data_IF_587920538979
#
_entry.id   IF_587920538979
#
_cell.length_a   1.000
_cell.length_b   1.000
_cell.length_c   1.000
_cell.angle_alpha   90.00
_cell.angle_beta   90.00
_cell.angle_gamma   90.00
#
_symmetry.space_group_name_H-M   'P 1'
#
loop_
_entity.id
_entity.type
_entity.pdbx_description
1 polymer ?
#
# COMPACT_ATOMS: atom_id res chain seq x y z
N UNK A 1 -5.44 -26.03 -33.46
CA UNK A 1 -4.85 -25.88 -31.95
C UNK A 1 -4.75 -24.66 -31.56
N UNK A 2 -5.42 -24.23 -30.91
CA UNK A 2 -5.36 -22.93 -30.32
C UNK A 2 -3.87 -22.92 -29.28
N UNK A 3 -3.38 -22.37 -29.43
CA UNK A 3 -2.07 -22.20 -27.94
C UNK A 3 -2.41 -21.00 -27.62
N UNK A 4 -3.25 -21.39 -26.52
CA UNK A 4 -3.10 -20.48 -25.44
C UNK A 4 -1.77 -19.84 -24.60
N UNK A 5 -1.19 -18.40 -24.79
CA UNK A 5 -0.47 -18.44 -24.56
C UNK A 5 -0.99 -17.96 -22.94
N UNK A 6 -0.61 -18.84 -22.00
CA UNK A 6 -0.69 -18.67 -20.85
C UNK A 6 0.36 -17.40 -20.23
N UNK A 7 -0.03 -16.53 -20.17
CA UNK A 7 0.79 -14.92 -19.92
C UNK A 7 1.44 -15.32 -18.27
N UNK A 8 2.68 -15.10 -18.79
CA UNK A 8 4.00 -14.95 -17.36
C UNK A 8 3.17 -13.92 -16.29
N UNK A 9 3.43 -15.06 -15.10
CA UNK A 9 2.67 -14.46 -13.73
C UNK A 9 4.02 -12.70 -14.25
N UNK A 10 3.36 -12.03 -13.29
CA UNK A 10 4.26 -10.48 -13.20
C UNK A 10 4.52 -10.27 -11.88
N UNK A 11 5.64 -11.43 -11.21
CA UNK A 11 6.37 -10.91 -9.94
C UNK A 11 7.44 -11.97 -10.20
N UNK A 12 8.44 -11.99 -10.60
CA UNK A 12 9.98 -12.70 -10.76
C UNK A 12 10.52 -11.85 -8.76
N UNK A 13 10.26 -12.82 -7.78
CA UNK A 13 9.92 -12.08 -6.74
C UNK A 13 11.55 -11.84 -6.73
N UNK A 14 11.77 -11.24 -5.45
CA UNK A 14 13.26 -10.78 -5.14
C UNK A 14 14.21 -11.80 -4.88
N UNK A 15 15.41 -11.22 -5.38
CA UNK A 15 16.68 -12.26 -5.84
C UNK A 15 16.94 -12.67 -4.12
N UNK A 16 17.75 -13.56 -4.07
CA UNK A 16 18.38 -14.05 -2.48
C UNK A 16 19.21 -13.05 -2.15
N UNK A 17 19.88 -12.45 -3.60
CA UNK A 17 20.64 -11.34 -2.96
C UNK A 17 20.11 -10.17 -1.67
N UNK A 18 18.83 -10.00 -2.84
CA UNK A 18 18.05 -8.66 -2.54
C UNK A 18 17.92 -8.88 -1.08
N UNK A 19 17.23 -10.09 -0.81
CA UNK A 19 16.65 -10.82 0.54
C UNK A 19 17.77 -10.24 1.65
N UNK A 20 18.82 -11.37 1.47
CA UNK A 20 20.08 -11.50 2.44
C UNK A 20 20.25 -9.55 2.43
N UNK A 21 20.32 -8.67 1.56
CA UNK A 21 20.85 -7.26 1.75
C UNK A 21 19.62 -6.57 3.22
N UNK A 22 18.78 -7.04 2.71
CA UNK A 22 17.48 -6.79 3.53
C UNK A 22 17.99 -7.21 5.16
N UNK A 23 18.45 -8.63 5.56
CA UNK A 23 18.73 -8.99 6.64
C UNK A 23 19.76 -7.87 7.28
N UNK A 24 20.90 -7.93 6.28
CA UNK A 24 22.03 -7.23 7.11
C UNK A 24 22.11 -5.54 7.55
N UNK A 25 20.56 -5.25 7.08
CA UNK A 25 20.67 -3.66 7.10
C UNK A 25 20.41 -3.41 9.08
N UNK A 26 20.91 -3.14 9.69
CA UNK A 26 21.29 -2.48 11.02
C UNK A 26 20.33 -1.21 11.51
N UNK A 27 19.81 -1.54 12.12
CA UNK A 27 18.38 -0.37 12.92
C UNK A 27 19.60 0.94 13.18
N UNK A 28 19.08 1.73 12.40
CA UNK A 28 19.98 3.23 12.95
C UNK A 28 18.98 4.07 13.46
N UNK A 29 19.19 4.80 14.60
CA UNK A 29 18.34 5.72 15.65
C UNK A 29 17.40 7.00 14.69
N UNK A 30 18.74 7.54 13.96
CA UNK A 30 18.36 8.51 12.96
C UNK A 30 17.56 7.94 11.98
N UNK A 31 17.44 7.11 11.02
CA UNK A 31 17.20 6.79 10.13
C UNK A 31 15.11 6.50 10.66
N UNK A 32 15.45 5.62 11.79
CA UNK A 32 14.55 4.90 12.62
C UNK A 32 13.54 6.19 12.30
N UNK A 33 14.43 7.82 13.07
CA UNK A 33 13.48 8.87 13.26
C UNK A 33 12.96 8.99 11.98
N UNK A 34 13.27 9.44 11.00
CA UNK A 34 12.86 9.80 9.53
C UNK A 34 12.25 8.92 8.97
N UNK A 35 11.62 7.77 9.01
CA UNK A 35 10.89 6.60 8.68
C UNK A 35 9.55 6.89 9.35
N UNK A 36 9.77 6.89 10.59
CA UNK A 36 8.80 7.23 11.35
C UNK A 36 8.34 8.33 11.37
N UNK A 37 8.78 9.70 10.87
CA UNK A 37 8.47 10.84 10.54
C UNK A 37 7.24 10.99 8.93
N UNK A 38 7.56 9.98 8.49
CA UNK A 38 8.08 10.12 6.66
C UNK A 38 6.29 9.25 6.97
N UNK A 39 6.12 8.38 7.35
CA UNK A 39 4.89 7.02 7.95
C UNK A 39 3.80 8.36 8.84
N UNK A 40 4.39 9.43 9.29
CA UNK A 40 3.24 9.88 10.04
C UNK A 40 2.65 10.75 9.05
N UNK A 41 3.82 11.61 8.05
CA UNK A 41 3.38 12.46 7.21
C UNK A 41 2.43 12.19 5.96
N UNK A 42 2.67 10.60 5.87
CA UNK A 42 1.77 9.70 5.00
C UNK A 42 0.44 9.50 5.61
N UNK A 43 0.38 9.54 6.97
CA UNK A 43 -0.78 8.60 7.52
C UNK A 43 -1.89 9.97 7.60
N UNK A 44 -1.21 11.10 7.64
CA UNK A 44 -1.72 12.36 7.68
C UNK A 44 -2.34 13.02 6.46
N UNK A 45 -1.49 12.72 5.26
CA UNK A 45 -1.77 12.94 4.05
C UNK A 45 -2.87 11.82 3.91
N UNK A 46 -3.19 10.67 4.00
CA UNK A 46 -4.22 9.93 3.80
C UNK A 46 -5.50 10.49 4.42
N UNK A 47 -5.42 10.64 5.56
CA UNK A 47 -6.21 10.90 6.53
C UNK A 47 -7.49 12.35 6.34
N UNK A 48 -6.25 12.96 5.80
CA UNK A 48 -6.84 14.51 4.83
C UNK A 48 -7.13 14.47 3.98
N UNK A 49 -7.43 13.20 2.93
CA UNK A 49 -7.39 13.10 1.35
C UNK A 49 -6.64 14.00 0.75
N UNK A 50 -5.14 14.28 1.39
CA UNK A 50 -4.38 15.16 0.48
C UNK A 50 -3.27 14.20 -0.68
N UNK A 51 -3.93 14.21 -1.51
CA UNK A 51 -3.55 13.40 -2.18
C UNK A 51 -1.80 13.73 -3.17
N UNK A 52 -1.92 15.50 -3.31
CA UNK A 52 -0.43 15.91 -3.15
C UNK A 52 0.79 15.44 -1.94
N UNK A 53 0.21 15.76 -1.08
CA UNK A 53 0.99 15.34 0.34
C UNK A 53 1.46 13.83 0.51
N UNK A 54 0.41 13.24 -0.20
CA UNK A 54 0.75 11.65 -0.15
C UNK A 54 2.11 11.28 -1.26
N UNK A 55 2.05 12.06 -2.53
CA UNK A 55 3.07 11.80 -3.64
C UNK A 55 4.11 12.41 -2.85
N UNK A 56 4.22 13.61 -1.77
CA UNK A 56 5.28 13.84 -1.43
C UNK A 56 6.57 12.81 -1.02
N UNK A 57 5.39 11.86 0.12
CA UNK A 57 6.42 10.74 0.57
C UNK A 57 6.67 9.46 -0.15
N UNK A 58 6.73 9.53 -1.07
CA UNK A 58 6.62 8.55 -2.34
C UNK A 58 7.94 8.71 -3.10
N UNK A 59 8.76 7.86 -3.65
CA UNK A 59 9.87 8.06 -4.45
C UNK A 59 8.92 8.32 -5.92
N UNK A 60 9.45 8.67 -6.85
CA UNK A 60 9.06 9.00 -8.30
C UNK A 60 8.64 7.57 -9.10
N UNK A 61 9.43 6.45 -8.78
CA UNK A 61 9.15 5.46 -9.71
C UNK A 61 8.33 4.25 -8.49
N UNK A 62 7.78 4.86 -7.62
CA UNK A 62 6.56 3.91 -6.46
C UNK A 62 6.15 3.17 -7.11
N UNK A 63 5.77 1.79 -6.37
CA UNK A 63 5.03 1.11 -6.80
C UNK A 63 3.91 0.99 -5.86
N UNK A 64 2.80 0.76 -6.13
CA UNK A 64 1.28 0.08 -4.92
C UNK A 64 1.30 -1.35 -5.87
N UNK A 65 0.87 -2.37 -4.88
CA UNK A 65 0.50 -3.60 -5.07
C UNK A 65 0.06 -4.23 -4.11
N UNK A 66 -1.34 -4.39 -4.93
CA UNK A 66 -2.61 -5.31 -4.05
C UNK A 66 -2.49 -6.50 -4.43
N UNK A 67 -1.70 -7.62 -3.44
CA UNK A 67 -1.57 -8.55 -3.70
C UNK A 67 -2.62 -9.86 -3.46
N UNK A 68 -3.54 -9.23 -3.35
CA UNK A 68 -5.23 -9.97 -3.28
C UNK A 68 -5.17 -10.27 -4.77
N UNK A 69 -4.86 -9.35 -5.67
CA UNK A 69 -5.17 -9.39 -7.15
C UNK A 69 -3.95 -9.57 -8.56
N UNK A 70 -2.43 -9.09 -7.83
CA UNK A 70 -1.48 -8.98 -8.48
C UNK A 70 -1.90 -7.82 -8.77
N UNK A 71 -2.69 -6.50 -8.67
CA UNK A 71 -2.81 -5.37 -9.58
C UNK A 71 -1.50 -4.44 -9.24
N UNK A 72 -1.10 -3.73 -9.80
CA UNK A 72 0.02 -2.54 -10.06
C UNK A 72 -0.30 -1.45 -10.46
N UNK A 73 0.11 -0.42 -9.37
CA UNK A 73 0.30 0.71 -10.09
C UNK A 73 1.69 1.36 -10.30
N UNK A 74 1.91 2.16 -11.15
CA UNK A 74 3.63 2.29 -11.03
C UNK A 74 3.59 3.61 -11.57
N UNK A 75 5.08 4.29 -10.79
CA UNK A 75 4.86 5.91 -10.50
C UNK A 75 4.34 6.77 -9.40
N UNK A 76 4.31 7.66 -9.58
CA UNK A 76 3.14 8.93 -8.67
C UNK A 76 2.06 9.27 -9.47
N UNK A 77 1.92 8.78 -11.17
CA UNK A 77 0.50 8.97 -11.97
C UNK A 77 -0.04 7.83 -11.03
N UNK A 78 0.71 6.33 -11.19
CA UNK A 78 0.05 5.31 -11.23
C UNK A 78 -0.57 5.40 -9.46
N UNK A 79 0.36 5.86 -8.40
CA UNK A 79 -0.02 6.10 -6.92
C UNK A 79 -1.40 7.22 -7.04
N UNK A 80 -1.57 8.02 -7.60
CA UNK A 80 -2.46 8.97 -7.89
C UNK A 80 -4.03 8.45 -8.37
N UNK A 81 -4.06 7.72 -9.57
CA UNK A 81 -4.82 6.82 -9.94
C UNK A 81 -5.11 5.56 -8.73
N UNK A 82 -4.44 5.10 -7.86
CA UNK A 82 -4.73 4.37 -6.86
C UNK A 82 -5.69 5.06 -6.00
N UNK A 83 -4.83 6.02 -5.53
CA UNK A 83 -5.57 6.40 -4.39
C UNK A 83 -7.13 7.14 -4.77
N UNK A 84 -7.36 7.59 -6.46
CA UNK A 84 -8.61 8.40 -7.21
C UNK A 84 -9.10 7.04 -6.72
N UNK A 85 -9.23 5.78 -7.50
CA UNK A 85 -10.08 4.78 -7.22
C UNK A 85 -10.42 4.14 -6.01
N UNK A 86 -9.76 4.02 -5.00
CA UNK A 86 -10.09 3.57 -3.52
C UNK A 86 -10.87 4.99 -2.73
N UNK A 87 -10.82 6.10 -2.87
CA UNK A 87 -11.87 7.04 -2.25
C UNK A 87 -12.58 7.59 -3.31
N UNK A 88 -12.99 6.82 -4.71
CA UNK A 88 -13.82 7.16 -5.75
C UNK A 88 -14.80 5.48 -4.86
N UNK A 89 -14.07 4.13 -4.42
CA UNK A 89 -14.69 3.44 -4.22
C UNK A 89 -15.24 3.39 -2.60
N UNK A 90 -14.35 3.95 -1.61
CA UNK A 90 -14.99 3.87 -0.50
C UNK A 90 -14.46 5.66 0.21
N UNK A 91 -15.02 6.75 -0.33
CA UNK A 91 -15.08 7.88 0.17
C UNK A 91 -15.19 8.29 1.87
N UNK A 92 -15.18 7.69 2.48
CA UNK A 92 -15.47 7.34 3.84
C UNK A 92 -14.65 6.53 4.49
N UNK A 93 -13.62 6.47 3.85
CA UNK A 93 -12.24 5.07 4.19
C UNK A 93 -12.27 5.59 5.41
N UNK A 94 -11.59 5.00 6.11
CA UNK A 94 -11.10 4.98 7.87
C UNK A 94 -10.14 3.88 8.17
N UNK A 95 -9.27 4.01 8.51
CA UNK A 95 -8.28 3.13 9.05
C UNK A 95 -7.95 3.24 10.63
N UNK A 96 -8.42 2.15 11.30
CA UNK A 96 -8.15 2.24 12.84
C UNK A 96 -6.69 1.79 13.28
N UNK A 97 -5.73 2.17 13.45
CA UNK A 97 -4.00 1.22 13.27
C UNK A 97 -4.10 0.45 14.26
N UNK A 98 -4.18 -0.58 14.22
CA UNK A 98 -3.67 -1.64 15.35
C UNK A 98 -2.38 -2.22 15.11
N UNK A 99 -1.95 -2.09 14.52
CA UNK A 99 -0.11 -2.61 14.78
C UNK A 99 0.50 -1.81 13.91
N UNK A 100 1.73 -1.50 14.41
CA UNK A 100 2.77 -0.50 13.52
C UNK A 100 4.24 -1.21 13.95
N UNK A 101 4.98 -1.64 13.03
CA UNK A 101 6.76 -2.23 12.85
C UNK A 101 7.32 -1.17 12.37
N UNK A 102 8.53 -0.39 12.89
CA UNK A 102 9.30 0.36 12.29
C UNK A 102 10.17 -0.11 12.33
N UNK A 103 11.38 -0.40 10.61
CA UNK A 103 12.39 -1.05 10.77
C UNK A 103 13.69 -0.14 9.67
N UNK A 104 14.93 -0.59 9.79
CA UNK A 104 14.68 -0.20 8.41
C UNK A 104 14.95 -0.75 6.82
N UNK A 105 14.10 -1.44 6.76
CA UNK A 105 13.50 -2.32 5.79
C UNK A 105 11.89 -0.99 5.31
N UNK A 106 11.35 0.04 6.00
CA UNK A 106 10.64 0.19 5.85
C UNK A 106 9.67 0.12 7.77
N UNK A 107 8.47 0.65 6.98
CA UNK A 107 6.99 0.73 7.74
C UNK A 107 5.84 -0.81 7.78
N UNK A 108 5.96 -1.49 8.59
CA UNK A 108 4.32 -2.64 8.71
C UNK A 108 3.74 -2.03 8.96
N UNK A 109 2.52 -2.26 9.04
CA UNK A 109 1.20 -1.81 9.74
C UNK A 109 -0.05 -3.10 9.25
N UNK A 110 -1.17 -2.84 10.53
CA UNK A 110 -2.25 -3.21 10.31
C UNK A 110 -3.11 -2.68 10.65
N UNK A 111 -4.29 -2.51 10.03
CA UNK A 111 -5.51 -1.40 10.50
C UNK A 111 -6.75 -2.19 10.07
N UNK A 112 -7.69 -1.67 11.16
CA UNK A 112 -9.05 -2.73 10.66
C UNK A 112 -9.88 -0.99 10.09
N UNK A 113 -10.37 -1.53 9.08
CA UNK A 113 -11.15 -0.63 7.82
C UNK A 113 -12.68 -0.49 8.04
N UNK A 114 -12.94 0.64 7.81
CA UNK A 114 -14.74 1.01 7.86
C UNK A 114 -14.58 1.52 6.75
N UNK A 115 -15.95 1.55 6.10
CA UNK A 115 -16.38 2.03 5.17
C UNK A 115 -17.77 2.25 4.63
N UNK A 116 -18.43 2.70 3.53
CA UNK A 116 -19.47 2.91 2.38
C UNK A 116 -18.50 2.08 1.28
N UNK A 117 -19.23 1.33 0.53
CA UNK A 117 -18.86 0.82 -0.77
C UNK A 117 -19.49 1.00 -1.76
N UNK A 118 -19.07 2.51 -2.64
CA UNK A 118 -19.82 3.20 -3.57
C UNK A 118 -19.56 2.84 -4.96
N UNK A 119 -18.37 2.10 -5.05
CA UNK A 119 -17.96 2.17 -6.41
C UNK A 119 -17.20 0.82 -6.82
N UNK A 120 -17.18 -0.44 -7.66
CA UNK A 120 -16.67 -1.35 -7.46
C UNK A 120 -14.85 -1.59 -7.40
N UNK A 121 -14.48 -2.11 -6.36
CA UNK A 121 -13.58 -1.89 -5.97
C UNK A 121 -12.39 -3.02 -6.56
N UNK A 122 -11.34 -3.24 -7.27
CA UNK A 122 -10.60 -4.39 -8.02
C UNK A 122 -11.74 -5.64 -8.35
N UNK A 123 -11.36 -6.74 -7.71
CA UNK A 123 -12.69 -7.84 -8.64
C UNK A 123 -13.31 -8.27 -7.61
N UNK A 124 -13.72 -7.16 -6.34
CA UNK A 124 -14.55 -6.91 -5.12
C UNK A 124 -15.74 -7.01 -6.07
N UNK A 125 -17.11 -7.76 -6.01
CA UNK A 125 -18.69 -7.74 -6.19
C UNK A 125 -18.74 -6.29 -6.62
N UNK A 126 -19.90 -5.93 -7.47
CA UNK A 126 -20.42 -4.74 -7.48
C UNK A 126 -20.48 -3.88 -6.11
N UNK A 127 -20.30 -2.73 -5.99
CA UNK A 127 -20.87 -1.67 -4.95
C UNK A 127 -22.50 -1.75 -4.94
N UNK A 128 -23.35 -1.85 -3.98
CA UNK A 128 -24.59 -1.73 -3.76
C UNK A 128 -24.81 -0.98 -2.20
N UNK A 129 -23.90 0.10 -2.22
CA UNK A 129 -23.77 1.43 -0.91
C UNK A 129 -23.82 0.76 0.06
N UNK A 130 -23.60 -0.59 0.72
CA UNK A 130 -23.44 -0.90 1.67
C UNK A 130 -22.35 -0.69 2.79
N UNK A 131 -22.50 -0.18 3.93
CA UNK A 131 -21.26 -0.50 5.19
C UNK A 131 -20.37 -1.35 4.99
N UNK A 132 -19.29 -1.21 4.86
CA UNK A 132 -18.10 -3.00 5.13
C UNK A 132 -17.28 -2.26 6.32
N UNK A 133 -16.60 -3.71 6.32
CA UNK A 133 -15.59 -4.21 7.67
C UNK A 133 -14.25 -4.94 6.84
N UNK A 134 -13.47 -4.86 7.17
CA UNK A 134 -12.18 -5.18 6.50
C UNK A 134 -10.94 -5.46 7.50
N UNK A 135 -10.02 -6.22 7.02
CA UNK A 135 -8.64 -5.43 8.15
C UNK A 135 -7.50 -5.61 6.50
N UNK A 136 -6.33 -5.24 6.86
CA UNK A 136 -5.76 -4.51 6.29
C UNK A 136 -4.29 -4.29 6.68
N UNK A 137 -3.35 -5.25 5.88
CA UNK A 137 -1.88 -5.62 6.29
C UNK A 137 -1.40 -4.44 4.91
N UNK A 138 -0.31 -3.67 5.28
CA UNK A 138 0.64 -2.34 4.40
C UNK A 138 1.64 -2.86 4.77
N UNK A 139 2.87 -2.93 4.01
CA UNK A 139 3.95 -2.44 4.03
C UNK A 139 4.52 -1.66 3.00
N UNK A 140 5.15 -0.40 4.03
CA UNK A 140 5.69 0.57 2.98
C UNK A 140 7.24 0.42 2.83
N UNK A 141 7.79 0.06 1.70
CA UNK A 141 9.59 -0.25 2.01
C UNK A 141 9.82 1.00 1.74
N UNK A 142 11.28 1.17 2.42
CA UNK A 142 11.96 2.35 2.55
C UNK A 142 13.20 2.32 1.02
N UNK A 143 13.17 3.59 0.66
CA UNK A 143 14.29 3.68 0.25
C UNK A 143 15.08 4.91 0.81
N UNK A 144 16.58 4.43 1.71
CA UNK A 144 17.43 5.17 2.65
C UNK A 144 17.99 6.05 1.90
N UNK A 145 18.66 6.44 0.38
CA UNK A 145 19.04 7.53 -0.25
C UNK A 145 18.24 8.09 -0.63
N UNK A 146 16.79 7.83 -1.19
CA UNK A 146 16.01 9.09 -1.44
C UNK A 146 14.94 9.61 -0.41
N UNK A 147 15.23 8.77 0.96
CA UNK A 147 14.31 9.06 2.59
C UNK A 147 13.45 8.86 1.88
N UNK A 148 12.24 8.32 1.05
CA UNK A 148 10.84 8.17 0.85
C UNK A 148 10.53 6.51 1.09
N UNK A 149 9.36 6.40 0.53
CA UNK A 149 8.66 4.98 0.28
C UNK A 149 8.72 5.18 -0.73
N UNK A 150 8.87 3.61 -1.19
CA UNK A 150 8.97 2.98 -2.82
C UNK A 150 7.33 2.73 -3.40
N UNK A 151 6.65 3.06 -2.39
CA UNK A 151 5.03 2.83 -2.49
C UNK A 151 4.98 1.21 -1.62
N UNK A 152 3.81 0.83 -1.89
CA UNK A 152 3.12 0.05 -0.90
C UNK A 152 2.76 -1.12 -1.40
N UNK A 153 3.01 -2.48 -0.30
CA UNK A 153 2.57 -3.94 -0.82
C UNK A 153 1.20 -4.14 0.02
N UNK A 154 0.20 -4.24 0.10
CA UNK A 154 -1.41 -4.34 0.56
C UNK A 154 -2.24 -5.68 0.45
N UNK A 155 -2.40 -5.87 1.49
CA UNK A 155 -3.23 -7.06 1.11
C UNK A 155 -4.10 -6.97 2.21
N UNK A 156 -5.55 -7.12 1.83
CA UNK A 156 -7.14 -6.98 2.52
C UNK A 156 -7.40 -8.53 2.49
N UNK A 157 -8.34 -8.69 3.83
CA UNK A 157 -9.08 -10.11 4.22
C UNK A 157 -10.32 -9.64 5.02
N UNK A 158 -10.79 -10.56 5.10
CA UNK A 158 -11.85 -10.66 6.25
C UNK A 158 -13.22 -9.65 5.49
N UNK A 159 -13.16 -9.43 4.43
CA UNK A 159 -14.27 -8.64 4.16
C UNK A 159 -16.19 -8.94 4.67
N UNK A 160 -16.65 -8.06 5.30
CA UNK A 160 -18.05 -7.93 5.60
C UNK A 160 -18.61 -6.90 5.27
N UNK A 161 -20.13 -7.34 5.04
CA UNK A 161 -21.17 -6.09 4.71
C UNK A 161 -21.74 -6.04 6.40
N UNK A 162 -21.61 -4.83 6.91
CA UNK A 162 -22.17 -4.38 7.95
C UNK A 162 -23.88 -4.61 8.15
#
# INVERSE_FOLDING_TARGET
MIRMKLKTNPEKGRSRPAIIKQIRLQPDPENHRAIRRLWMAHSTAEDTRDIPGLMATLTDDCVYTVLNTGTNWHGKEGATHFYQQLLASFPDIHFDLQHIVIGPQGVFEEAHVTATYEQTWLDLPPAEGQSIEFDVTILFPWDAKCRLFTGERITFSGIKAG
#
